data_IF_509822368879
#
_entry.id   IF_509822368879
#
_cell.length_a   1.000
_cell.length_b   1.000
_cell.length_c   1.000
_cell.angle_alpha   90.00
_cell.angle_beta   90.00
_cell.angle_gamma   90.00
#
_symmetry.space_group_name_H-M   'P 1'
#
loop_
_entity.id
_entity.type
_entity.pdbx_description
1 polymer ?
#
# COMPACT_ATOMS: atom_id res chain seq x y z
N UNK A 1 23.61 -0.56 -1.14
CA UNK A 1 23.05 -0.95 0.37
C UNK A 1 21.81 -0.02 0.40
N UNK A 2 22.40 1.38 0.54
CA UNK A 2 21.67 2.99 0.68
C UNK A 2 20.67 2.83 -0.20
N UNK A 3 20.33 2.89 -1.13
CA UNK A 3 19.34 2.82 -2.60
C UNK A 3 18.22 1.68 -1.63
N UNK A 4 18.57 0.33 -2.53
CA UNK A 4 17.59 -0.46 -0.85
C UNK A 4 16.93 -0.14 -0.27
N UNK A 5 17.93 0.23 1.20
CA UNK A 5 16.71 0.51 2.73
C UNK A 5 16.12 1.88 2.11
N UNK A 6 16.41 2.64 1.54
CA UNK A 6 15.65 3.90 0.95
C UNK A 6 14.08 3.41 0.46
N UNK A 7 14.07 2.83 -0.50
CA UNK A 7 13.17 1.95 -1.28
C UNK A 7 12.14 0.93 -0.41
N UNK A 8 12.78 0.43 0.21
CA UNK A 8 11.97 -0.35 1.31
C UNK A 8 11.19 0.25 2.25
N UNK A 9 11.80 1.47 3.21
CA UNK A 9 11.45 2.15 3.89
C UNK A 9 10.17 2.99 3.18
N UNK A 10 10.96 3.27 2.16
CA UNK A 10 9.63 3.78 1.23
C UNK A 10 8.25 3.19 1.45
N UNK A 11 8.29 1.66 0.88
CA UNK A 11 7.38 0.81 0.18
C UNK A 11 6.48 0.35 1.66
N UNK A 12 7.59 0.46 2.44
CA UNK A 12 6.48 0.05 4.07
C UNK A 12 5.76 1.05 4.30
N UNK A 13 6.20 2.25 4.39
CA UNK A 13 5.39 3.06 4.67
C UNK A 13 3.77 3.54 3.78
N UNK A 14 4.23 3.28 2.24
CA UNK A 14 3.18 3.53 1.34
C UNK A 14 2.23 2.56 1.22
N UNK A 15 2.83 1.21 1.42
CA UNK A 15 1.77 -0.36 2.10
C UNK A 15 0.58 0.26 2.78
N UNK A 16 1.15 0.99 3.83
CA UNK A 16 -0.32 1.72 5.27
C UNK A 16 0.04 0.32 6.24
N UNK A 17 0.88 -0.39 6.25
CA UNK A 17 0.71 -1.52 7.24
C UNK A 17 -0.35 -1.63 8.76
N UNK A 18 -0.11 -0.48 8.91
CA UNK A 18 -1.35 0.00 10.14
C UNK A 18 -2.36 0.17 9.49
N UNK A 19 -2.78 0.70 9.07
CA UNK A 19 -4.10 0.93 8.44
C UNK A 19 -4.75 -0.43 7.43
N UNK A 20 -3.77 -1.06 6.93
CA UNK A 20 -4.48 -2.78 6.44
C UNK A 20 -4.65 -3.17 7.59
N UNK A 21 -3.84 -3.24 8.80
CA UNK A 21 -3.64 -4.33 9.87
C UNK A 21 -5.39 -3.96 10.77
N UNK A 22 -5.43 -2.55 10.96
CA UNK A 22 -6.55 -2.31 11.14
C UNK A 22 -7.79 -2.50 10.83
N UNK A 23 -7.99 -2.50 9.38
CA UNK A 23 -8.83 -2.94 8.59
C UNK A 23 -8.86 -4.64 8.51
N UNK A 24 -7.79 -5.49 8.52
CA UNK A 24 -7.95 -6.43 8.56
C UNK A 24 -8.20 -7.01 9.48
N UNK A 25 -8.51 -6.28 11.00
CA UNK A 25 -8.36 -6.68 12.09
C UNK A 25 -9.94 -6.42 12.67
N UNK A 26 -10.62 -5.54 11.93
CA UNK A 26 -12.23 -4.85 11.93
C UNK A 26 -12.63 -6.19 10.88
N UNK A 27 -12.73 -6.37 9.81
CA UNK A 27 -13.32 -7.51 8.90
C UNK A 27 -13.45 -8.63 9.16
N UNK A 28 -12.35 -9.24 10.15
CA UNK A 28 -12.14 -10.72 10.37
C UNK A 28 -12.49 -10.64 11.77
N UNK A 29 -13.31 -9.97 12.38
CA UNK A 29 -13.68 -10.03 13.80
C UNK A 29 -14.73 -11.69 13.91
N UNK A 30 -14.22 -12.03 14.89
CA UNK A 30 -15.02 -13.30 14.60
C UNK A 30 -14.42 -14.80 14.36
N UNK A 31 -13.67 -14.71 13.25
CA UNK A 31 -13.32 -15.20 12.81
C UNK A 31 -12.15 -16.53 13.05
N UNK A 32 -12.44 -18.00 12.57
CA UNK A 32 -10.92 -18.52 13.42
C UNK A 32 -9.96 -18.52 12.97
N UNK A 33 -8.22 -18.39 13.50
CA UNK A 33 -7.02 -18.10 13.40
C UNK A 33 -6.98 -18.64 11.49
N UNK A 34 -7.46 -19.79 11.70
CA UNK A 34 -7.23 -20.51 10.07
C UNK A 34 -7.75 -20.09 9.18
N UNK A 35 -9.21 -18.81 8.99
CA UNK A 35 -9.32 -18.12 8.45
C UNK A 35 -8.97 -17.12 7.55
N UNK A 36 -8.31 -16.42 8.77
CA UNK A 36 -7.04 -15.31 8.95
C UNK A 36 -5.93 -15.30 8.70
N UNK A 37 -5.36 -16.53 8.57
CA UNK A 37 -4.10 -16.46 8.46
C UNK A 37 -4.49 -17.39 6.44
N UNK A 38 -5.13 -17.61 5.84
CA UNK A 38 -5.25 -17.71 4.91
C UNK A 38 -5.91 -16.25 3.75
N UNK A 39 -6.14 -15.82 4.86
CA UNK A 39 -7.25 -14.35 4.31
C UNK A 39 -5.86 -13.28 4.25
N UNK A 40 -4.61 -13.42 5.10
CA UNK A 40 -3.68 -12.51 4.88
C UNK A 40 -2.64 -13.08 3.73
N UNK A 41 -2.86 -14.59 3.66
CA UNK A 41 -1.51 -14.87 2.75
C UNK A 41 -2.39 -14.71 0.85
N UNK A 42 -3.75 -14.26 0.75
CA UNK A 42 -4.45 -14.10 -0.03
C UNK A 42 -4.11 -12.56 -0.73
N UNK A 43 -4.55 -11.83 0.44
CA UNK A 43 -4.00 -10.24 0.39
C UNK A 43 -2.73 -9.99 -0.08
N UNK A 44 -1.42 -10.89 0.39
CA UNK A 44 -0.67 -10.55 0.08
C UNK A 44 0.22 -11.05 -1.07
N UNK A 45 -0.90 -12.57 -1.33
CA UNK A 45 -0.26 -12.67 -2.87
C UNK A 45 -0.77 -11.62 -3.90
N UNK A 46 -2.08 -11.11 -3.91
CA UNK A 46 -2.63 -10.49 -4.54
C UNK A 46 -2.34 -8.78 -4.68
N UNK A 47 -2.26 -8.85 -3.22
CA UNK A 47 -1.37 -7.30 -3.83
C UNK A 47 0.46 -7.62 -4.25
N UNK A 48 1.36 -8.63 -4.02
CA UNK A 48 2.53 -8.49 -4.44
C UNK A 48 2.33 -8.49 -6.27
N UNK A 49 1.70 -9.47 -6.59
CA UNK A 49 0.74 -9.51 -8.12
C UNK A 49 0.60 -7.84 -8.78
N UNK A 50 -0.19 -7.68 -8.14
CA UNK A 50 -0.67 -5.71 -8.24
C UNK A 50 0.45 -4.83 -8.29
N UNK A 51 1.57 -5.09 -6.98
CA UNK A 51 2.41 -3.74 -6.73
C UNK A 51 3.51 -4.45 -7.84
N UNK A 52 3.40 -5.58 -8.23
CA UNK A 52 4.90 -6.02 -9.45
C UNK A 52 4.33 -5.27 -10.74
N UNK A 53 3.22 -5.93 -11.02
CA UNK A 53 2.52 -5.48 -12.33
C UNK A 53 2.77 -3.67 -12.10
N UNK A 54 2.52 -2.81 -11.31
CA UNK A 54 2.46 -1.60 -11.65
C UNK A 54 3.92 -0.90 -11.41
N UNK A 55 5.06 -1.46 -10.67
CA UNK A 55 6.27 -0.86 -11.00
C UNK A 55 6.88 -1.57 -12.07
N UNK A 56 6.75 -2.40 -12.74
CA UNK A 56 7.06 -2.55 -13.89
C UNK A 56 6.85 -2.02 -15.45
N UNK A 57 5.33 -1.77 -15.23
CA UNK A 57 4.74 -0.96 -16.43
C UNK A 57 4.72 0.55 -16.41
N UNK A 58 5.32 1.04 -15.18
CA UNK A 58 5.32 2.32 -15.22
C UNK A 58 5.29 3.27 -16.07
N UNK A 59 7.03 3.00 -16.94
CA UNK A 59 6.73 4.08 -17.89
C UNK A 59 5.97 3.53 -19.31
N UNK A 60 5.30 2.28 -19.49
CA UNK A 60 4.85 2.12 -20.89
C UNK A 60 3.49 2.64 -20.39
N UNK A 61 2.54 2.98 -19.01
CA UNK A 61 1.64 3.76 -19.18
C UNK A 61 1.64 4.72 -19.11
N UNK A 62 2.65 5.49 -19.30
CA UNK A 62 2.95 7.19 -19.24
C UNK A 62 3.11 7.32 -20.82
N UNK A 63 3.87 6.59 -21.72
CA UNK A 63 4.07 6.09 -22.94
C UNK A 63 2.56 6.09 -23.66
N UNK A 64 1.80 5.31 -22.97
CA UNK A 64 0.44 5.18 -23.60
C UNK A 64 -0.79 6.12 -23.51
N UNK A 65 -0.95 6.94 -22.73
CA UNK A 65 -1.48 8.21 -22.98
C UNK A 65 -0.64 9.39 -22.74
N UNK A 66 0.48 9.58 -23.36
CA UNK A 66 1.11 10.94 -23.82
C UNK A 66 1.20 11.45 -22.87
N UNK A 67 1.51 11.03 -21.43
CA UNK A 67 1.46 12.08 -20.42
C UNK A 67 2.99 11.64 -19.73
N UNK A 68 3.20 13.42 -19.29
CA UNK A 68 4.74 13.38 -18.99
C UNK A 68 5.05 12.94 -17.65
N UNK A 69 5.94 12.16 -17.36
CA UNK A 69 6.19 11.73 -16.00
C UNK A 69 5.85 12.55 -14.53
N UNK A 70 6.53 14.23 -15.02
CA UNK A 70 6.45 15.26 -14.31
C UNK A 70 4.82 15.86 -13.97
N UNK A 71 4.41 15.59 -14.85
CA UNK A 71 2.54 15.53 -14.99
C UNK A 71 2.21 14.61 -13.95
N UNK A 72 1.91 13.52 -14.03
CA UNK A 72 1.70 12.70 -13.29
C UNK A 72 2.15 12.19 -11.59
N UNK A 73 3.47 12.93 -11.87
CA UNK A 73 4.19 13.53 -9.97
C UNK A 73 2.99 14.46 -9.35
N UNK A 74 2.34 15.13 -9.98
CA UNK A 74 1.73 16.41 -9.36
C UNK A 74 0.21 15.40 -9.36
N UNK A 75 -0.48 14.89 -10.39
CA UNK A 75 -1.73 14.34 -10.23
C UNK A 75 -1.76 13.27 -8.93
N UNK A 76 -0.70 12.34 -9.27
CA UNK A 76 -0.35 11.09 -8.58
C UNK A 76 -0.27 11.22 -7.34
N UNK A 77 0.63 12.86 -6.60
CA UNK A 77 1.29 13.34 -5.39
C UNK A 77 -0.21 13.76 -4.98
N UNK A 78 -0.92 14.29 -5.63
CA UNK A 78 -2.88 14.88 -5.31
C UNK A 78 -2.91 13.66 -4.38
N UNK A 79 -3.10 12.89 -5.24
CA UNK A 79 -4.22 11.23 -4.60
C UNK A 79 -3.39 10.73 -3.67
N UNK A 80 -2.28 10.82 -3.58
CA UNK A 80 -1.29 10.17 -2.57
C UNK A 80 -1.20 10.81 -1.15
N UNK A 81 -1.55 12.59 -1.69
CA UNK A 81 -1.64 13.37 -0.18
C UNK A 81 -3.28 13.11 0.17
N UNK A 82 -4.19 12.95 -0.35
CA UNK A 82 -5.87 12.93 -0.28
C UNK A 82 -5.14 11.03 0.69
N UNK A 83 -4.68 10.17 0.47
CA UNK A 83 -4.97 9.25 0.98
C UNK A 83 -4.24 9.59 2.49
N UNK A 84 -3.32 10.26 2.23
CA UNK A 84 -2.29 10.66 3.58
C UNK A 84 -3.67 11.30 4.79
N UNK A 85 -4.43 12.26 4.35
CA UNK A 85 -5.49 12.98 5.21
C UNK A 85 -6.36 12.11 5.25
N UNK A 86 -7.10 11.34 4.57
CA UNK A 86 -7.55 10.08 4.68
C UNK A 86 -7.39 9.02 5.90
N UNK A 87 -5.95 8.52 6.25
CA UNK A 87 -5.21 8.17 7.23
C UNK A 87 -5.19 8.91 8.54
N UNK A 88 -4.90 10.24 8.48
CA UNK A 88 -4.69 11.20 9.66
C UNK A 88 -6.51 11.84 10.05
N UNK A 89 -7.24 11.32 9.19
CA UNK A 89 -8.71 11.85 9.91
C UNK A 89 -9.08 10.46 10.45
N UNK A 90 -8.38 9.35 10.36
CA UNK A 90 -9.09 8.38 10.93
C UNK A 90 -10.38 7.65 10.12
N UNK A 91 -10.78 7.65 8.96
CA UNK A 91 -11.83 7.63 8.00
C UNK A 91 -11.60 6.04 7.92
N UNK A 92 -11.65 5.53 9.10
CA UNK A 92 -11.75 3.39 9.20
C UNK A 92 -13.11 3.91 9.34
N UNK A 93 -14.45 4.06 8.23
CA UNK A 93 -15.30 3.76 8.11
C UNK A 93 -15.57 2.50 9.10
N UNK A 94 -16.41 2.35 10.33
CA UNK A 94 -17.12 1.35 10.39
C UNK A 94 -17.35 0.40 9.48
N UNK A 95 -16.99 -0.69 9.11
CA UNK A 95 -16.82 -1.43 7.73
C UNK A 95 -17.67 -2.51 8.57
N UNK A 96 -18.90 -2.77 8.29
CA UNK A 96 -19.79 -4.03 9.12
C UNK A 96 -18.69 -5.08 9.21
N UNK A 97 -18.46 -5.96 9.99
CA UNK A 97 -17.48 -7.40 10.48
C UNK A 97 -18.40 -8.09 8.72
N UNK A 98 -17.63 -8.47 8.42
CA UNK A 98 -17.82 -9.40 7.12
C UNK A 98 -18.53 -10.99 7.68
N UNK A 99 -20.14 -10.26 7.31
CA UNK A 99 -20.89 -11.79 7.84
C UNK A 99 -20.65 -13.16 7.29
N UNK A 100 -20.16 -14.07 8.42
CA UNK A 100 -19.19 -15.60 8.29
C UNK A 100 -20.82 -16.23 7.89
N UNK A 101 -21.33 -16.37 6.22
CA UNK A 101 -22.05 -17.40 5.87
C UNK A 101 -21.30 -18.10 4.92
N UNK A 102 -21.11 -18.99 5.15
CA UNK A 102 -19.92 -20.82 5.06
C UNK A 102 -18.73 -20.64 4.46
N UNK A 103 -18.01 -21.78 4.46
CA UNK A 103 -16.76 -21.75 4.83
C UNK A 103 -16.26 -21.71 3.62
N UNK A 104 -17.04 -20.70 2.78
CA UNK A 104 -16.35 -21.60 1.24
C UNK A 104 -15.05 -20.73 0.73
N UNK A 105 -13.94 -20.86 0.67
CA UNK A 105 -12.80 -20.24 0.02
C UNK A 105 -12.99 -19.38 -1.36
N UNK A 106 -14.36 -19.55 -1.84
CA UNK A 106 -14.75 -18.34 -2.79
C UNK A 106 -15.08 -17.52 -2.02
N UNK A 107 -15.66 -17.11 -1.24
CA UNK A 107 -15.53 -15.39 -0.49
C UNK A 107 -14.42 -14.98 0.12
N UNK A 108 -13.41 -15.99 0.76
CA UNK A 108 -12.25 -15.48 1.38
C UNK A 108 -11.38 -14.89 0.05
N UNK A 109 -11.39 -15.93 -1.39
CA UNK A 109 -10.75 -14.75 -2.10
C UNK A 109 -11.47 -13.79 -2.32
N UNK A 110 -12.62 -13.62 -2.81
CA UNK A 110 -13.12 -12.33 -3.00
C UNK A 110 -13.17 -11.22 -2.04
N UNK A 111 -13.18 -11.20 -0.68
CA UNK A 111 -12.69 -10.54 0.08
C UNK A 111 -10.66 -9.81 0.35
N UNK A 112 -10.73 -11.17 -0.39
CA UNK A 112 -8.78 -10.65 -0.22
C UNK A 112 -8.72 -9.54 -1.32
N UNK A 113 -9.13 -10.26 -2.24
CA UNK A 113 -9.08 -9.56 -3.52
C UNK A 113 -9.79 -7.75 -3.52
N UNK A 114 -11.15 -8.15 -3.41
CA UNK A 114 -11.87 -6.45 -2.89
C UNK A 114 -12.51 -6.45 -1.63
N UNK A 115 -12.34 -5.88 -0.66
CA UNK A 115 -11.72 -4.69 -0.91
C UNK A 115 -10.08 -4.77 -0.23
N UNK A 116 -9.94 -5.66 0.39
CA UNK A 116 -8.00 -5.63 1.35
C UNK A 116 -6.92 -5.43 0.47
N UNK A 117 -7.13 -6.20 -0.71
CA UNK A 117 -5.33 -5.82 -1.31
C UNK A 117 -5.97 -4.88 -2.44
N UNK A 118 -7.10 -4.39 -2.92
CA UNK A 118 -7.76 -3.44 -3.38
C UNK A 118 -8.74 -2.94 -3.01
N UNK A 119 -9.18 -1.67 -2.51
CA UNK A 119 -8.37 -0.54 -2.62
C UNK A 119 -7.11 -0.03 -1.66
N UNK A 120 -7.42 -1.07 -0.36
CA UNK A 120 -7.39 -1.10 0.94
C UNK A 120 -5.70 -1.21 0.93
N UNK A 121 -4.81 -2.07 0.32
CA UNK A 121 -3.23 -2.32 0.68
C UNK A 121 -2.98 -1.08 -0.56
N UNK A 122 -3.58 -1.29 -1.45
CA UNK A 122 -2.96 -0.80 -3.30
C UNK A 122 -3.98 -0.01 -3.75
N UNK A 123 -3.76 0.81 -2.85
CA UNK A 123 -5.16 2.36 -3.11
C UNK A 123 -4.44 3.48 -4.09
N UNK A 124 -5.34 4.42 -4.82
CA UNK A 124 -4.56 4.84 -5.87
C UNK A 124 -3.40 5.96 -5.40
N UNK A 125 -2.88 6.03 -3.73
CA UNK A 125 -2.28 7.05 -3.97
C UNK A 125 -1.18 5.97 -4.39
N UNK A 126 -1.19 4.60 -3.84
CA UNK A 126 0.08 3.58 -3.71
C UNK A 126 0.25 2.95 -5.11
N UNK A 127 -0.80 3.20 -5.86
CA UNK A 127 -0.54 3.06 -7.32
C UNK A 127 0.06 4.19 -8.02
N UNK A 128 -0.20 5.45 -7.87
CA UNK A 128 0.57 6.49 -8.34
C UNK A 128 1.96 6.33 -8.02
N UNK A 129 2.32 6.53 -6.60
CA UNK A 129 4.02 6.24 -6.25
C UNK A 129 4.36 5.05 -6.84
N UNK A 130 3.70 3.92 -7.03
CA UNK A 130 4.68 2.56 -7.96
C UNK A 130 5.16 2.66 -9.13
N UNK A 131 4.20 3.17 -9.78
CA UNK A 131 4.34 4.03 -11.07
C UNK A 131 5.54 5.23 -11.19
N UNK A 132 5.37 5.83 -9.91
CA UNK A 132 6.72 6.84 -10.44
C UNK A 132 7.73 6.23 -10.24
N UNK A 133 8.09 5.68 -8.76
CA UNK A 133 9.20 4.78 -8.90
C UNK A 133 9.55 3.66 -9.88
N UNK A 134 8.53 3.02 -10.42
CA UNK A 134 8.72 2.02 -11.52
C UNK A 134 9.61 3.02 -12.87
N UNK A 135 9.00 4.28 -13.55
CA UNK A 135 9.12 4.80 -14.24
C UNK A 135 10.96 5.43 -13.79
N UNK A 136 10.77 5.90 -12.73
CA UNK A 136 12.21 6.52 -12.31
C UNK A 136 13.33 5.83 -12.34
N UNK A 137 13.14 4.12 -12.39
CA UNK A 137 14.29 3.59 -12.28
C UNK A 137 14.69 3.28 -14.00
N UNK A 138 16.00 3.99 -13.77
CA UNK A 138 16.40 4.17 -15.00
C UNK A 138 17.52 3.03 -15.82
N UNK A 139 18.11 1.99 -14.69
CA UNK A 139 19.06 0.89 -15.12
C UNK A 139 18.04 -0.56 -14.85
N UNK A 140 18.20 -1.64 -14.99
CA UNK A 140 17.68 -3.01 -14.72
C UNK A 140 18.16 -3.23 -13.81
N UNK A 141 19.42 -3.06 -12.99
CA UNK A 141 19.96 -2.92 -11.54
C UNK A 141 19.35 -2.50 -10.62
N UNK A 142 19.18 -0.78 -10.82
CA UNK A 142 17.68 -0.28 -9.90
C UNK A 142 16.30 -0.66 -10.17
N UNK A 143 15.60 -1.47 -11.29
CA UNK A 143 14.76 -1.68 -11.05
C UNK A 143 14.39 -2.95 -10.29
N UNK A 144 15.47 -3.99 -10.78
CA UNK A 144 15.43 -5.16 -9.55
C UNK A 144 15.67 -5.06 -8.05
N UNK A 145 16.65 -4.43 -7.68
CA UNK A 145 16.63 -3.55 -6.81
C UNK A 145 15.13 -2.92 -5.67
N UNK A 146 14.87 -2.13 -6.61
CA UNK A 146 13.11 -2.05 -6.46
C UNK A 146 12.19 -2.65 -6.23
N UNK A 147 12.07 -3.69 -6.98
CA UNK A 147 11.44 -4.99 -6.57
C UNK A 147 11.78 -6.06 -5.73
N UNK A 148 12.92 -5.73 -5.51
CA UNK A 148 13.40 -6.91 -4.45
C UNK A 148 13.40 -6.14 -2.49
N UNK A 149 13.12 -4.51 -3.06
CA UNK A 149 12.85 -4.12 -1.53
C UNK A 149 11.38 -4.08 -1.51
N UNK A 150 10.68 -3.80 -2.35
CA UNK A 150 8.64 -3.64 -2.09
C UNK A 150 8.71 -5.41 -2.38
N UNK A 151 9.25 -6.16 -2.79
CA UNK A 151 8.63 -8.05 -2.14
C UNK A 151 8.72 -8.59 -0.59
N UNK A 152 10.28 -7.65 -0.17
CA UNK A 152 10.31 -7.43 1.30
C UNK A 152 9.03 -6.64 1.77
N UNK A 153 8.99 -5.25 1.31
CA UNK A 153 8.03 -4.69 2.28
C UNK A 153 6.34 -5.28 2.28
N UNK A 154 6.29 -5.97 0.84
CA UNK A 154 4.99 -7.12 1.04
C UNK A 154 5.14 -8.03 1.76
N UNK A 155 6.20 -8.80 2.16
CA UNK A 155 6.40 -10.15 2.83
C UNK A 155 6.61 -9.67 4.15
N UNK A 156 6.77 -8.49 5.16
CA UNK A 156 6.70 -7.83 6.36
C UNK A 156 5.20 -7.26 6.61
N UNK A 157 4.90 -6.89 5.16
CA UNK A 157 3.11 -6.55 5.56
C UNK A 157 2.16 -7.94 5.80
N UNK A 158 2.55 -8.97 5.08
CA UNK A 158 1.53 -9.97 5.09
C UNK A 158 2.10 -10.83 6.73
N UNK A 159 3.72 -10.82 7.28
CA UNK A 159 3.61 -11.62 8.16
C UNK A 159 3.25 -10.37 9.03
N UNK A 160 2.77 -9.11 9.24
CA UNK A 160 1.98 -8.30 9.85
C UNK A 160 1.18 -8.68 10.37
N UNK A 161 0.45 -9.13 9.23
CA UNK A 161 -1.24 -9.40 8.97
C UNK A 161 -1.66 -11.03 9.81
N UNK A 162 -0.49 -11.66 9.61
CA UNK A 162 -0.63 -13.29 9.48
C UNK A 162 -0.31 -13.28 11.29
N UNK A 163 0.36 -12.41 11.38
CA UNK A 163 0.30 -12.22 13.50
C UNK A 163 -0.47 -11.26 13.91
N UNK A 164 -1.77 -10.65 12.92
CA UNK A 164 -2.33 -9.70 13.74
C UNK A 164 -3.43 -9.82 15.05
N UNK A 165 -3.19 -11.10 15.32
CA UNK A 165 -4.33 -11.18 16.48
C UNK A 165 -3.27 -10.81 17.75
N UNK A 166 -2.17 -11.31 17.80
CA UNK A 166 -1.02 -11.17 18.84
C UNK A 166 -1.02 -9.58 18.94
N UNK A 167 -0.59 -8.64 17.68
CA UNK A 167 -0.36 -7.62 17.64
C UNK A 167 -1.47 -6.80 18.64
N UNK A 168 -2.35 -7.23 18.06
CA UNK A 168 -3.95 -6.39 18.83
C UNK A 168 -4.22 -6.43 20.11
N UNK A 169 -3.57 -7.92 20.72
CA UNK A 169 -3.67 -8.20 22.51
C UNK A 169 -2.42 -7.52 22.93
N UNK A 170 -1.33 -7.09 22.04
CA UNK A 170 -0.64 -6.49 22.65
C UNK A 170 -0.39 -4.75 22.92
N UNK A 171 -0.60 -4.16 21.89
CA UNK A 171 -0.63 -2.98 21.82
C UNK A 171 -2.24 -2.40 21.52
N UNK A 172 -2.86 -3.12 21.77
CA UNK A 172 -4.11 -2.46 21.68
C UNK A 172 -4.74 -1.93 20.11
N UNK A 173 -5.93 -1.90 19.96
CA UNK A 173 -6.37 -1.25 18.61
C UNK A 173 -6.50 0.65 18.38
N UNK A 174 -6.27 1.06 19.69
CA UNK A 174 -6.17 2.44 19.83
C UNK A 174 -4.97 2.72 19.32
N UNK A 175 -3.56 2.00 19.67
CA UNK A 175 -2.21 2.15 19.44
C UNK A 175 -1.86 2.19 18.13
N UNK A 176 -2.52 0.70 17.43
CA UNK A 176 -2.61 0.40 15.31
C UNK A 176 -2.66 2.18 15.22
N UNK A 177 -4.40 2.40 15.11
CA UNK A 177 -4.83 3.49 14.82
C UNK A 177 -4.08 4.80 15.03
N UNK A 178 -3.08 5.19 15.66
CA UNK A 178 -2.28 6.14 16.45
C UNK A 178 -0.79 5.99 15.43
N UNK A 179 -0.44 4.57 15.11
CA UNK A 179 0.52 4.50 14.41
C UNK A 179 -0.11 4.52 12.65
N UNK A 180 -1.24 4.20 12.32
CA UNK A 180 -1.87 4.55 11.34
C UNK A 180 -1.54 6.18 10.88
N UNK A 181 -2.66 6.82 12.09
CA UNK A 181 -2.49 8.52 11.48
C UNK A 181 -1.01 8.97 11.63
N UNK A 182 -0.06 8.54 11.99
CA UNK A 182 1.69 8.93 12.22
C UNK A 182 2.19 8.41 10.73
N UNK A 183 1.25 7.33 10.30
CA UNK A 183 2.13 6.73 8.79
C UNK A 183 1.39 7.92 7.52
N UNK A 184 0.25 8.27 7.93
CA UNK A 184 -0.41 9.13 7.07
C UNK A 184 0.42 10.78 7.06
N UNK A 185 0.87 11.30 7.88
CA UNK A 185 2.24 12.00 8.14
C UNK A 185 3.22 12.29 7.24
N UNK A 186 3.87 10.99 7.49
CA UNK A 186 4.58 10.40 6.58
C UNK A 186 4.46 10.64 4.84
N UNK A 187 3.65 9.65 5.00
CA UNK A 187 2.66 9.59 3.38
C UNK A 187 2.52 11.66 2.61
N UNK A 188 2.31 12.19 3.54
CA UNK A 188 1.95 13.53 3.25
C UNK A 188 3.30 14.36 2.67
N UNK A 189 4.20 13.93 3.79
CA UNK A 189 5.14 14.02 3.42
C UNK A 189 6.13 13.60 2.18
N UNK A 190 5.99 12.67 1.88
CA UNK A 190 6.01 11.63 0.38
C UNK A 190 5.06 12.28 -0.48
N UNK A 191 4.20 12.74 -0.25
CA UNK A 191 3.57 13.53 -1.67
C UNK A 191 3.46 14.75 -1.67
N UNK A 192 3.93 16.01 -0.78
CA UNK A 192 4.45 16.90 -1.04
C UNK A 192 5.78 16.89 -1.90
N UNK A 193 6.68 15.63 -1.79
CA UNK A 193 8.07 15.82 -2.01
C UNK A 193 7.83 15.29 -3.87
N UNK A 194 6.83 14.32 -4.04
CA UNK A 194 6.33 13.95 -5.07
C UNK A 194 6.03 14.91 -6.05
N UNK A 195 5.12 15.76 -5.50
CA UNK A 195 4.72 17.29 -5.97
C UNK A 195 5.64 18.22 -6.26
N UNK A 196 6.04 18.59 -5.18
CA UNK A 196 7.47 19.75 -5.75
C UNK A 196 8.91 18.90 -6.41
N UNK A 197 8.91 18.07 -6.42
CA UNK A 197 10.00 17.39 -7.39
C UNK A 197 8.96 17.64 -9.09
N UNK A 198 7.74 17.02 -9.27
CA UNK A 198 7.28 17.53 -10.58
C UNK A 198 6.96 18.79 -10.92
N UNK A 199 6.35 19.68 -10.26
CA UNK A 199 6.65 21.48 -10.10
C UNK A 199 7.96 21.79 -10.52
N UNK A 200 8.76 21.62 -10.06
CA UNK A 200 10.61 21.73 -10.30
C UNK A 200 10.91 21.63 -11.25
N UNK A 201 10.60 19.62 -12.05
CA UNK A 201 11.27 19.96 -13.00
C UNK A 201 10.21 20.44 -13.98
N UNK A 202 8.84 20.63 -14.09
CA UNK A 202 8.04 21.45 -15.26
C UNK A 202 8.55 23.01 -15.56
N UNK A 203 9.27 23.55 -14.25
CA UNK A 203 9.44 25.07 -14.47
C UNK A 203 10.78 25.52 -14.37
N UNK A 204 12.02 24.05 -13.96
CA UNK A 204 13.37 24.35 -14.29
C UNK A 204 13.61 22.87 -14.81
N UNK A 205 13.57 22.78 -16.42
CA UNK A 205 13.97 21.71 -17.08
C UNK A 205 15.55 21.26 -17.12
#
# INVERSE_FOLDING_TARGET
>A
MAYFINNFLKFVFLLTPFFVLSMFLSMTQGWAMRQKRLLALRIGIAAFCTCMILLFFGKWIFEAFDITLDAFRIGGGALLFLSAVGLVNGKVEDKKPLAVEDDSEARISDIAVVPLAIPVTVGPGTIAALLVIGADASTVKTHLLSAGALALALFCLTSILFVATWIEQKFGRHVIVILSKVTGLILAAMASQMIFTGVRSFLVP
#
